data_IF_483924840759
#
_entry.id   IF_483924840759
#
_cell.length_a   1.000
_cell.length_b   1.000
_cell.length_c   1.000
_cell.angle_alpha   90.00
_cell.angle_beta   90.00
_cell.angle_gamma   90.00
#
_symmetry.space_group_name_H-M   'P 1'
#
loop_
_entity.id
_entity.type
_entity.pdbx_description
1 polymer ?
#
# COMPACT_ATOMS: atom_id res chain seq x y z
N UNK A 1 8.43 3.79 0.08
CA UNK A 1 7.03 4.01 0.20
C UNK A 1 7.26 4.52 -1.31
N UNK A 2 6.79 4.43 -2.36
CA UNK A 2 6.89 5.77 -3.18
C UNK A 2 5.55 5.60 -4.07
N UNK A 3 5.41 7.48 -4.55
CA UNK A 3 4.08 7.70 -5.00
C UNK A 3 3.79 7.57 -6.22
N UNK A 4 2.97 7.71 -6.82
CA UNK A 4 3.05 7.46 -8.54
C UNK A 4 3.36 8.53 -9.01
N UNK A 5 3.39 9.43 -8.36
CA UNK A 5 3.43 10.94 -9.08
C UNK A 5 4.94 11.01 -9.33
N UNK A 6 5.95 10.45 -8.19
CA UNK A 6 7.53 10.10 -8.61
C UNK A 6 7.85 9.57 -9.62
N UNK A 7 6.75 8.52 -10.38
CA UNK A 7 7.27 7.74 -11.82
C UNK A 7 7.52 8.44 -12.58
N UNK A 8 7.09 9.72 -12.84
CA UNK A 8 7.00 10.25 -14.10
C UNK A 8 5.50 10.92 -14.09
N UNK A 9 5.34 12.23 -15.58
CA UNK A 9 4.97 12.88 -15.47
C UNK A 9 3.60 12.60 -16.16
N UNK A 10 3.39 11.34 -17.04
CA UNK A 10 2.09 11.43 -17.42
C UNK A 10 2.45 9.16 -17.42
N UNK A 11 1.02 8.58 -17.90
CA UNK A 11 0.68 7.64 -17.43
C UNK A 11 1.64 6.67 -18.20
N UNK A 12 2.42 6.78 -19.30
CA UNK A 12 2.86 5.70 -19.94
C UNK A 12 4.20 5.79 -19.65
N UNK A 13 5.65 6.97 -19.32
CA UNK A 13 6.70 6.84 -17.92
C UNK A 13 5.97 6.33 -16.50
N UNK A 14 5.09 6.69 -16.13
CA UNK A 14 4.87 5.98 -14.49
C UNK A 14 4.84 4.16 -14.72
N UNK A 15 4.16 3.80 -15.98
CA UNK A 15 4.30 2.29 -16.29
C UNK A 15 5.46 1.87 -16.73
N UNK A 16 6.15 2.46 -17.21
CA UNK A 16 7.47 1.86 -17.58
C UNK A 16 8.83 1.97 -16.09
N UNK A 17 8.23 2.73 -15.17
CA UNK A 17 9.02 2.56 -13.99
C UNK A 17 8.03 1.68 -13.13
N UNK A 18 6.78 1.59 -12.85
CA UNK A 18 6.33 0.60 -12.15
C UNK A 18 6.55 -0.33 -12.54
N UNK A 19 5.93 -0.82 -13.53
CA UNK A 19 5.88 -2.55 -14.05
C UNK A 19 7.05 -3.19 -13.81
N UNK A 20 8.00 -2.86 -13.62
CA UNK A 20 9.61 -3.46 -13.26
C UNK A 20 9.49 -3.68 -11.69
N UNK A 21 9.31 -2.94 -11.03
CA UNK A 21 9.26 -2.93 -9.49
C UNK A 21 8.24 -4.04 -9.28
N UNK A 22 7.23 -4.08 -9.87
CA UNK A 22 6.00 -4.88 -9.40
C UNK A 22 6.63 -6.51 -9.77
N UNK A 23 7.15 -6.75 -11.40
CA UNK A 23 7.61 -8.02 -11.70
C UNK A 23 9.09 -8.53 -11.10
N UNK A 24 9.80 -7.79 -10.33
CA UNK A 24 11.11 -7.66 -9.37
C UNK A 24 10.66 -8.24 -7.88
N UNK A 25 9.27 -7.77 -7.45
CA UNK A 25 8.92 -8.12 -6.29
C UNK A 25 9.28 -7.03 -5.24
N UNK A 26 9.98 -5.72 -5.83
CA UNK A 26 10.53 -4.32 -5.31
C UNK A 26 8.73 -3.38 -4.45
N UNK A 27 7.88 -4.05 -5.66
CA UNK A 27 6.81 -3.59 -5.27
C UNK A 27 5.37 -4.17 -5.21
N UNK A 28 4.34 -5.01 -4.08
CA UNK A 28 4.04 -5.58 -3.66
C UNK A 28 2.74 -5.45 -3.47
N UNK A 29 2.33 -3.77 -3.22
CA UNK A 29 1.20 -3.11 -2.55
C UNK A 29 0.97 -2.32 -3.19
N UNK A 30 -0.03 -1.87 -3.06
CA UNK A 30 -0.52 -0.16 -3.39
C UNK A 30 -1.10 0.17 -2.34
N UNK A 31 -1.30 1.70 -2.04
CA UNK A 31 -2.10 2.33 -1.23
C UNK A 31 -2.67 3.29 -1.70
N UNK A 32 -3.52 4.28 -0.78
CA UNK A 32 -4.76 5.42 -0.83
C UNK A 32 -3.76 5.81 0.16
N UNK A 33 -3.15 7.28 -0.06
CA UNK A 33 -2.48 8.10 0.62
C UNK A 33 -3.50 8.67 1.63
N UNK A 34 -4.32 9.54 1.16
CA UNK A 34 -5.18 10.52 2.08
C UNK A 34 -5.87 10.24 3.11
N UNK A 35 -6.22 8.56 3.26
CA UNK A 35 -6.93 7.53 3.85
C UNK A 35 -5.70 6.60 4.46
N UNK A 36 -4.62 6.67 4.42
CA UNK A 36 -3.48 5.60 4.94
C UNK A 36 -4.21 4.62 4.92
N UNK A 37 -4.69 4.45 3.35
CA UNK A 37 -4.85 2.60 3.15
C UNK A 37 -3.95 1.78 2.75
N UNK A 38 -3.59 0.40 3.16
CA UNK A 38 -2.29 -0.21 2.13
C UNK A 38 -3.58 -1.42 1.17
N UNK A 39 -3.50 -1.94 0.12
CA UNK A 39 -4.07 -3.25 -0.37
C UNK A 39 -3.17 -3.56 -1.47
N UNK A 40 -3.44 -5.00 -2.13
CA UNK A 40 -3.24 -5.92 -3.32
C UNK A 40 -3.23 -4.26 -4.60
N UNK A 41 -2.28 -5.00 -5.23
CA UNK A 41 -1.98 -3.95 -6.30
C UNK A 41 -3.60 -4.37 -7.66
N UNK A 42 -4.03 -5.48 -6.76
CA UNK A 42 -5.30 -5.76 -7.42
C UNK A 42 -6.45 -5.82 -7.42
N UNK A 43 -6.74 -4.62 -6.36
CA UNK A 43 -7.71 -4.22 -5.77
C UNK A 43 -8.61 -3.49 -6.91
N UNK A 44 -10.11 -3.31 -6.84
CA UNK A 44 -10.51 -2.65 -7.49
C UNK A 44 -11.03 -1.58 -7.25
N UNK A 45 -10.67 -0.73 -5.87
CA UNK A 45 -10.55 0.56 -5.54
C UNK A 45 -9.68 1.28 -5.56
N UNK A 46 -8.16 0.50 -5.15
CA UNK A 46 -6.89 0.99 -5.84
C UNK A 46 -6.66 1.18 -6.91
N UNK A 47 -7.35 0.66 -8.06
CA UNK A 47 -6.86 0.69 -9.61
C UNK A 47 -7.56 2.03 -9.72
N UNK A 48 -9.17 2.55 -9.55
CA UNK A 48 -9.41 3.66 -9.63
C UNK A 48 -9.07 4.82 -9.15
N UNK A 49 -7.96 4.91 -8.62
CA UNK A 49 -7.53 6.15 -7.54
C UNK A 49 -6.46 6.82 -8.47
N UNK A 50 -6.91 8.01 -8.26
CA UNK A 50 -6.01 9.41 -8.81
C UNK A 50 -4.31 9.04 -8.55
N UNK A 51 -3.81 9.12 -9.60
CA UNK A 51 -2.11 9.09 -9.37
C UNK A 51 -1.51 9.91 -8.54
N UNK A 52 -1.79 10.80 -8.18
CA UNK A 52 -1.64 11.77 -7.02
C UNK A 52 -2.04 10.99 -5.46
N UNK A 53 -3.03 10.46 -5.59
CA UNK A 53 -3.76 9.66 -3.83
C UNK A 53 -2.68 7.94 -3.92
N UNK A 54 -2.47 7.94 -5.30
CA UNK A 54 -1.47 6.56 -4.86
C UNK A 54 0.01 6.31 -4.79
N UNK A 55 -0.17 5.38 -3.51
CA UNK A 55 1.41 5.00 -3.28
C UNK A 55 1.88 3.67 -3.62
N UNK A 56 2.92 3.10 -3.77
CA UNK A 56 3.46 1.53 -3.71
C UNK A 56 4.56 1.37 -2.16
N UNK A 57 4.36 0.17 -1.78
CA UNK A 57 5.01 -0.24 -0.74
C UNK A 57 5.40 -1.72 -1.29
N UNK A 58 6.95 -1.76 -0.83
CA UNK A 58 7.31 -3.40 -1.00
C UNK A 58 6.36 -4.46 -0.30
N UNK A 59 6.22 -3.81 1.04
CA UNK A 59 5.81 -4.96 1.87
C UNK A 59 4.89 -4.87 2.64
N UNK A 60 4.42 -5.51 3.36
CA UNK A 60 2.60 -4.98 4.57
C UNK A 60 3.52 -4.22 5.71
N UNK A 61 5.01 -4.72 6.20
CA UNK A 61 5.60 -4.16 7.00
C UNK A 61 5.68 -2.67 6.96
N UNK A 62 5.94 -2.49 5.66
CA UNK A 62 6.43 -0.93 4.95
C UNK A 62 5.64 -0.27 5.16
N UNK A 63 4.14 -0.67 5.09
CA UNK A 63 3.06 -0.03 4.32
C UNK A 63 2.75 0.51 6.13
N UNK A 64 2.60 -0.32 7.19
CA UNK A 64 2.10 -0.41 8.53
C UNK A 64 3.45 0.72 9.38
N UNK A 65 4.67 0.30 8.80
CA UNK A 65 5.57 1.55 9.40
C UNK A 65 5.42 2.79 9.23
N UNK A 66 4.80 3.07 7.34
CA UNK A 66 4.34 4.36 7.32
C UNK A 66 2.70 4.70 7.86
N UNK A 67 2.39 4.02 8.46
CA UNK A 67 0.91 4.21 9.21
C UNK A 67 -0.29 3.79 8.77
N UNK A 68 0.01 2.74 7.47
CA UNK A 68 -1.46 2.77 6.59
C UNK A 68 -2.05 1.30 7.55
N UNK A 69 -3.20 1.70 7.19
CA UNK A 69 -4.24 0.23 7.71
C UNK A 69 -4.65 -0.48 6.30
N UNK A 70 -4.99 -1.94 6.85
CA UNK A 70 -5.32 -2.78 5.56
C UNK A 70 -6.62 -2.31 5.22
N UNK A 71 -6.83 -2.73 3.88
CA UNK A 71 -8.13 -2.05 2.91
C UNK A 71 -9.47 -3.05 3.04
N UNK A 72 -10.45 -2.82 3.62
CA UNK A 72 -11.28 -3.71 3.89
C UNK A 72 -11.92 -4.69 2.85
N UNK A 73 -12.13 -3.94 1.65
CA UNK A 73 -11.83 -4.63 0.45
C UNK A 73 -11.53 -5.75 -0.02
N UNK A 74 -10.00 -5.54 0.00
CA UNK A 74 -9.00 -6.82 -0.41
C UNK A 74 -8.67 -7.30 0.30
N UNK A 75 -8.24 -6.84 1.70
CA UNK A 75 -7.72 -7.52 3.06
C UNK A 75 -8.92 -7.48 4.44
N UNK A 76 -10.24 -7.80 4.00
CA UNK A 76 -11.33 -7.89 4.95
C UNK A 76 -10.60 -8.80 6.58
N UNK A 77 -10.30 -10.02 6.71
CA UNK A 77 -9.25 -10.22 7.51
C UNK A 77 -8.60 -9.46 8.51
N UNK A 78 -7.02 -9.05 7.78
CA UNK A 78 -6.55 -8.17 8.19
C UNK A 78 -7.23 -6.54 8.68
N UNK A 79 -7.93 -6.05 8.13
CA UNK A 79 -8.71 -5.11 8.36
C UNK A 79 -9.94 -5.39 9.54
N UNK A 80 -10.25 -6.35 9.63
CA UNK A 80 -11.07 -6.87 11.18
C UNK A 80 -9.95 -6.93 12.07
N UNK A 81 -9.28 -6.97 12.21
CA UNK A 81 -8.39 -7.44 13.20
C UNK A 81 -7.61 -5.84 13.42
N UNK A 82 -7.04 -5.19 13.24
CA UNK A 82 -6.81 -3.94 12.80
C UNK A 82 -7.94 -3.03 13.39
N UNK A 83 -9.40 -3.45 12.79
CA UNK A 83 -10.48 -2.51 13.79
C UNK A 83 -10.70 -2.51 15.07
N UNK A 84 -10.33 -4.27 15.12
CA UNK A 84 -10.45 -4.54 16.93
C UNK A 84 -9.84 -4.42 17.74
N UNK A 85 -8.65 -3.42 18.18
CA UNK A 85 -7.58 -2.37 18.33
C UNK A 85 -6.71 -3.86 18.53
N UNK A 86 -6.66 -4.91 17.68
CA UNK A 86 -5.51 -5.48 17.84
C UNK A 86 -4.20 -5.22 17.03
N UNK A 87 -3.80 -3.88 17.54
CA UNK A 87 -2.29 -3.20 17.84
C UNK A 87 -1.25 -4.27 16.22
N UNK A 88 -1.15 -4.17 14.83
CA UNK A 88 -0.66 -4.78 14.15
C UNK A 88 0.81 -4.17 14.54
N UNK A 89 1.03 -2.92 15.08
CA UNK A 89 2.12 -1.47 15.76
C UNK A 89 2.77 -2.83 17.10
N UNK A 90 1.75 -2.81 18.10
CA UNK A 90 2.30 -3.33 19.31
C UNK A 90 2.71 -4.67 19.44
N UNK A 91 2.51 -5.61 18.51
CA UNK A 91 2.57 -6.56 18.77
C UNK A 91 4.86 -6.99 18.61
N UNK A 92 4.90 -5.70 18.08
CA UNK A 92 6.49 -5.74 18.22
C UNK A 92 7.08 -4.52 18.76
N UNK A 93 7.07 -4.11 19.25
CA UNK A 93 7.34 -3.36 20.24
C UNK A 93 7.39 -3.79 22.39
N UNK A 94 6.94 -4.91 22.00
CA UNK A 94 7.07 -5.86 23.45
C UNK A 94 8.22 -6.96 23.40
N UNK A 95 8.84 -6.77 22.79
CA UNK A 95 10.41 -7.39 22.27
C UNK A 95 11.98 -7.08 22.02
N UNK A 96 12.16 -5.97 22.86
CA UNK A 96 13.26 -5.95 23.85
C UNK A 96 13.15 -5.82 25.04
#
# INVERSE_FOLDING_TARGET
>A
MINHIDLGNDRVERSKHLAPLIRSGIVSLGGYRKARIYGLLSCSSGKKMKAENRVFFQNEAEALANGYRPCGNCLPEKHSAWKAGRNVGDIWAAGT
#
